data_IF_700749573830
#
_entry.id   IF_700749573830
#
_cell.length_a   1.000
_cell.length_b   1.000
_cell.length_c   1.000
_cell.angle_alpha   90.00
_cell.angle_beta   90.00
_cell.angle_gamma   90.00
#
_symmetry.space_group_name_H-M   'P 1'
#
loop_
_entity.id
_entity.type
_entity.pdbx_description
1 polymer ?
#
# COMPACT_ATOMS: atom_id res chain seq x y z
N UNK A 1 51.19 -19.88 42.58
CA UNK A 1 51.12 -20.18 41.12
C UNK A 1 49.99 -20.41 40.52
N UNK A 2 49.21 -19.05 39.80
CA UNK A 2 48.75 -18.80 38.74
C UNK A 2 47.03 -18.57 39.39
N UNK A 3 46.23 -17.77 39.12
CA UNK A 3 45.19 -17.24 38.22
C UNK A 3 44.83 -16.16 38.20
N UNK A 4 45.01 -15.48 36.72
CA UNK A 4 44.13 -14.01 36.41
C UNK A 4 43.71 -14.37 34.87
N UNK A 5 42.99 -14.50 35.06
CA UNK A 5 42.28 -14.75 33.78
C UNK A 5 41.87 -13.23 33.78
N UNK A 6 42.24 -12.83 32.79
CA UNK A 6 41.69 -11.33 32.44
C UNK A 6 40.95 -11.34 30.58
N UNK A 7 40.05 -12.09 30.52
CA UNK A 7 39.24 -12.25 29.07
C UNK A 7 39.08 -10.84 28.95
N UNK A 8 38.47 -9.72 29.84
CA UNK A 8 37.78 -8.37 29.42
C UNK A 8 39.20 -7.53 28.58
N UNK A 9 40.53 -7.55 29.06
CA UNK A 9 41.49 -6.30 28.88
C UNK A 9 41.25 -7.11 27.09
N UNK A 10 41.93 -8.32 26.63
CA UNK A 10 41.75 -9.10 25.41
C UNK A 10 41.42 -8.42 24.30
N UNK A 11 39.66 -8.14 24.56
CA UNK A 11 38.85 -8.03 24.11
C UNK A 11 38.79 -6.04 23.86
N UNK A 12 39.34 -5.22 24.67
CA UNK A 12 39.83 -3.77 24.55
C UNK A 12 40.97 -3.31 23.87
N UNK A 13 42.14 -4.36 24.17
CA UNK A 13 43.05 -4.23 23.35
C UNK A 13 42.81 -4.57 21.56
N UNK A 14 41.84 -5.75 21.38
CA UNK A 14 41.64 -6.09 19.72
C UNK A 14 40.60 -4.37 18.94
N UNK A 15 40.14 -4.28 20.18
CA UNK A 15 39.01 -3.04 19.56
C UNK A 15 40.43 -1.99 18.89
N UNK A 16 41.12 -1.53 19.93
CA UNK A 16 41.99 -0.42 19.42
C UNK A 16 42.73 -0.38 18.36
N UNK A 17 43.46 -1.72 18.04
CA UNK A 17 44.02 -2.29 16.69
C UNK A 17 43.24 -1.97 15.56
N UNK A 18 41.58 -2.22 15.60
CA UNK A 18 40.65 -2.23 14.66
C UNK A 18 40.60 -0.40 14.47
N UNK A 19 40.08 0.23 15.64
CA UNK A 19 40.06 1.94 15.17
C UNK A 19 41.18 2.34 15.02
N UNK A 20 42.47 2.19 15.13
CA UNK A 20 43.75 2.81 14.93
C UNK A 20 44.38 2.04 13.43
N UNK A 21 43.64 1.25 12.56
CA UNK A 21 44.28 0.70 11.49
C UNK A 21 43.33 2.13 10.48
N UNK A 22 44.08 2.99 9.84
CA UNK A 22 42.94 3.83 9.08
C UNK A 22 41.96 3.20 7.52
N UNK A 23 42.58 2.15 7.47
CA UNK A 23 41.86 1.29 6.37
C UNK A 23 40.71 0.53 6.62
N UNK A 24 40.34 0.42 7.90
CA UNK A 24 39.26 -0.44 8.56
C UNK A 24 38.40 0.48 8.90
N UNK A 25 38.83 2.21 9.13
CA UNK A 25 38.22 2.77 9.62
C UNK A 25 37.38 3.26 8.01
N UNK A 26 38.33 3.87 7.31
CA UNK A 26 37.41 4.48 6.11
C UNK A 26 36.78 3.29 5.79
N UNK A 27 36.78 2.09 5.32
CA UNK A 27 35.68 1.12 5.70
C UNK A 27 34.43 1.05 5.99
N UNK A 28 34.75 0.98 7.33
CA UNK A 28 33.57 1.30 8.34
C UNK A 28 32.81 2.88 8.38
N UNK A 29 33.64 3.34 8.00
CA UNK A 29 32.47 5.00 7.60
C UNK A 29 31.57 5.17 6.65
N UNK A 30 32.93 4.44 4.95
CA UNK A 30 32.24 4.20 3.98
C UNK A 30 30.62 2.90 3.78
N UNK A 31 31.20 1.93 4.52
CA UNK A 31 29.64 1.10 4.88
C UNK A 31 28.62 1.69 5.25
N UNK A 32 29.00 2.27 6.64
CA UNK A 32 28.13 3.40 7.50
C UNK A 32 27.16 4.26 6.24
N UNK A 33 28.19 5.16 5.81
CA UNK A 33 27.59 5.99 4.35
C UNK A 33 26.59 5.44 3.52
N UNK A 34 26.96 3.95 2.93
CA UNK A 34 26.12 3.34 2.07
C UNK A 34 24.93 2.95 3.09
N UNK A 35 24.56 2.78 3.82
CA UNK A 35 23.81 1.77 4.66
C UNK A 35 22.72 3.05 5.17
N UNK A 36 23.20 4.51 5.46
CA UNK A 36 22.32 5.49 6.39
C UNK A 36 22.22 6.69 4.76
N UNK A 37 23.03 6.77 3.77
CA UNK A 37 22.96 8.08 3.13
C UNK A 37 22.78 7.05 1.38
N UNK A 38 23.15 5.65 1.20
CA UNK A 38 22.23 5.21 0.09
C UNK A 38 20.80 5.33 0.21
N UNK A 39 20.07 5.99 -1.52
CA UNK A 39 18.64 6.01 -1.23
C UNK A 39 17.60 4.36 -1.60
N UNK A 40 18.80 3.49 -1.65
CA UNK A 40 18.24 2.30 -1.35
C UNK A 40 17.69 1.78 -0.27
N UNK A 41 17.39 1.01 0.32
CA UNK A 41 16.03 0.11 -0.13
C UNK A 41 14.84 -0.25 0.54
N UNK A 42 14.48 0.25 1.41
CA UNK A 42 13.73 0.05 2.41
C UNK A 42 12.09 0.33 2.38
N UNK A 43 12.07 1.60 2.98
CA UNK A 43 11.20 2.84 2.35
C UNK A 43 10.37 2.84 1.16
N UNK A 44 11.62 3.18 0.14
CA UNK A 44 10.48 2.98 -1.03
C UNK A 44 10.30 2.18 -1.62
N UNK A 45 10.53 0.39 -0.89
CA UNK A 45 10.17 -0.63 -1.58
C UNK A 45 8.39 -0.63 -0.33
N UNK A 46 8.91 -0.25 0.73
CA UNK A 46 7.15 -0.81 0.93
C UNK A 46 5.68 0.84 0.94
N UNK A 47 6.78 1.50 0.40
CA UNK A 47 5.61 2.93 -0.27
C UNK A 47 5.10 2.37 -2.23
N UNK A 48 6.29 1.28 -2.74
CA UNK A 48 5.85 0.93 -3.71
C UNK A 48 4.73 -0.23 -3.24
N UNK A 49 5.20 -1.36 -2.28
CA UNK A 49 4.28 -2.52 -1.93
C UNK A 49 2.81 -1.75 -1.87
N UNK A 50 2.53 -0.41 -1.26
CA UNK A 50 1.40 0.29 -0.56
C UNK A 50 0.59 0.80 -1.69
N UNK A 51 1.39 1.41 -2.80
CA UNK A 51 0.46 2.01 -3.53
C UNK A 51 0.56 0.41 -4.63
N UNK A 52 0.92 -0.60 -4.83
CA UNK A 52 0.44 -1.64 -5.78
C UNK A 52 -0.82 -2.00 -4.74
N UNK A 53 -1.25 -2.46 -3.60
CA UNK A 53 -2.08 -3.01 -3.45
C UNK A 53 -3.80 -1.74 -3.08
N UNK A 54 -2.96 -0.57 -3.03
CA UNK A 54 -3.98 0.73 -3.32
C UNK A 54 -4.82 0.81 -4.92
N UNK A 55 -4.21 0.09 -5.63
CA UNK A 55 -3.81 0.01 -6.99
C UNK A 55 -4.34 -1.31 -7.68
N UNK A 56 -4.53 -2.44 -6.78
CA UNK A 56 -4.78 -3.50 -6.85
C UNK A 56 -6.61 -3.77 -6.15
N UNK A 57 -6.69 -2.57 -5.50
CA UNK A 57 -8.16 -2.03 -4.79
C UNK A 57 -8.66 -1.77 -5.36
N UNK A 58 -8.53 -0.42 -6.03
CA UNK A 58 -8.99 0.62 -6.86
C UNK A 58 -9.43 0.23 -8.09
N UNK A 59 -8.79 -0.92 -8.98
CA UNK A 59 -9.14 -1.99 -9.71
C UNK A 59 -10.30 -3.05 -9.83
N UNK A 60 -10.03 -3.61 -8.31
CA UNK A 60 -11.06 -4.74 -7.95
C UNK A 60 -12.56 -3.35 -7.75
N UNK A 61 -12.44 -2.58 -7.09
CA UNK A 61 -13.38 -1.93 -7.10
C UNK A 61 -14.42 -1.46 -8.62
N UNK A 62 -13.48 -1.12 -9.75
CA UNK A 62 -13.83 -0.54 -10.99
C UNK A 62 -14.43 -1.84 -11.38
N UNK A 63 -13.94 -3.37 -11.52
CA UNK A 63 -14.56 -3.94 -12.07
C UNK A 63 -15.76 -4.64 -11.70
N UNK A 64 -16.37 -4.03 -10.17
CA UNK A 64 -17.35 -4.20 -9.29
C UNK A 64 -18.48 -3.29 -10.37
N UNK A 65 -17.82 -1.96 -10.17
CA UNK A 65 -19.02 -1.12 -10.81
C UNK A 65 -18.79 -1.33 -12.77
N UNK A 66 -18.09 -1.96 -13.28
CA UNK A 66 -18.39 -2.50 -14.25
C UNK A 66 -19.36 -3.70 -14.69
N UNK A 67 -19.52 -5.07 -13.95
CA UNK A 67 -20.71 -5.35 -14.06
C UNK A 67 -21.96 -4.95 -13.29
N UNK A 68 -21.71 -3.99 -12.21
CA UNK A 68 -23.15 -3.53 -12.24
C UNK A 68 -23.77 -3.23 -12.69
N UNK A 69 -22.74 -1.82 -13.84
CA UNK A 69 -23.30 -0.83 -15.14
C UNK A 69 -24.03 -1.99 -16.28
N UNK A 70 -23.25 -3.23 -16.29
CA UNK A 70 -23.57 -4.49 -17.27
C UNK A 70 -24.96 -4.93 -17.22
N UNK A 71 -24.76 -4.79 -16.08
CA UNK A 71 -26.44 -5.52 -15.45
C UNK A 71 -27.34 -4.40 -15.25
N UNK A 72 -26.87 -3.49 -15.31
CA UNK A 72 -28.28 -2.28 -14.99
C UNK A 72 -28.33 -1.57 -16.82
N UNK A 73 -27.07 -2.22 -17.60
CA UNK A 73 -27.54 -1.88 -19.14
C UNK A 73 -28.44 -2.91 -19.63
N UNK A 74 -28.29 -4.11 -19.23
CA UNK A 74 -29.36 -5.34 -19.56
C UNK A 74 -30.55 -5.13 -19.40
N UNK A 75 -30.68 -4.84 -18.06
CA UNK A 75 -32.13 -4.51 -17.47
C UNK A 75 -32.92 -3.59 -18.31
N UNK A 76 -32.31 -2.00 -19.20
CA UNK A 76 -32.48 -1.13 -19.70
C UNK A 76 -32.96 -1.89 -21.03
N UNK A 77 -32.02 -2.37 -21.71
CA UNK A 77 -32.42 -2.99 -22.75
C UNK A 77 -33.23 -4.11 -22.73
N UNK A 78 -33.47 -4.68 -21.93
CA UNK A 78 -34.76 -5.53 -22.01
C UNK A 78 -36.33 -4.88 -21.35
N UNK A 79 -36.11 -3.82 -20.54
CA UNK A 79 -37.47 -3.75 -20.11
C UNK A 79 -37.20 -1.80 -19.72
N UNK A 80 -37.08 -1.30 -21.11
CA UNK A 80 -36.36 0.48 -20.91
C UNK A 80 -37.97 1.24 -20.23
N UNK A 81 -39.63 0.97 -20.12
CA UNK A 81 -40.36 1.62 -19.29
C UNK A 81 -40.30 1.32 -18.09
N UNK A 82 -39.91 0.34 -17.37
CA UNK A 82 -39.74 -0.52 -15.74
C UNK A 82 -38.60 0.45 -15.90
N UNK A 83 -37.48 0.27 -16.33
CA UNK A 83 -36.43 1.25 -16.07
C UNK A 83 -36.63 2.62 -15.50
N UNK A 84 -37.21 3.03 -16.43
CA UNK A 84 -37.60 4.56 -16.73
C UNK A 84 -37.86 5.21 -15.80
N UNK A 85 -39.15 4.30 -15.27
CA UNK A 85 -40.40 4.46 -13.80
C UNK A 85 -39.38 4.39 -12.54
N UNK A 86 -38.56 2.88 -12.73
CA UNK A 86 -38.15 2.59 -11.30
C UNK A 86 -36.97 3.32 -10.57
N UNK A 87 -36.02 3.92 -11.91
CA UNK A 87 -34.82 4.34 -11.59
C UNK A 87 -34.72 5.98 -11.24
N UNK A 88 -35.98 6.74 -12.14
CA UNK A 88 -36.20 7.93 -12.59
C UNK A 88 -37.38 8.55 -12.36
N UNK A 89 -38.15 7.62 -12.12
CA UNK A 89 -39.96 7.94 -12.05
C UNK A 89 -40.22 8.51 -13.19
N UNK A 90 -39.96 8.25 -14.41
CA UNK A 90 -41.04 9.22 -15.21
C UNK A 90 -42.37 8.59 -15.53
N UNK A 91 -42.99 9.37 -15.77
CA UNK A 91 -44.65 9.42 -15.72
C UNK A 91 -44.67 10.46 -17.11
N UNK A 92 -46.14 9.90 -17.98
CA UNK A 92 -46.51 10.60 -19.09
C UNK A 92 -47.19 11.65 -18.66
N UNK A 93 -47.69 12.68 -19.43
CA UNK A 93 -48.25 13.82 -19.32
C UNK A 93 -49.51 13.33 -19.21
N UNK A 94 -50.17 12.25 -19.00
CA UNK A 94 -51.62 11.80 -18.71
C UNK A 94 -51.91 10.97 -17.88
N UNK A 95 -50.74 10.87 -17.00
CA UNK A 95 -50.63 10.16 -15.74
C UNK A 95 -50.09 10.75 -14.60
N UNK A 96 -51.42 10.65 -13.46
CA UNK A 96 -50.91 10.68 -11.91
C UNK A 96 -50.09 9.92 -11.36
N UNK A 97 -48.63 9.95 -11.03
CA UNK A 97 -48.37 8.85 -9.98
C UNK A 97 -48.23 9.38 -8.60
N UNK A 98 -48.34 8.44 -7.76
CA UNK A 98 -48.74 8.93 -6.11
C UNK A 98 -47.10 7.62 -5.55
N UNK A 99 -46.42 8.45 -5.26
CA UNK A 99 -45.42 7.93 -4.08
C UNK A 99 -45.46 7.67 -2.53
N UNK A 100 -46.18 6.02 -2.27
CA UNK A 100 -46.19 6.52 -1.03
C UNK A 100 -44.88 5.98 -0.23
N UNK A 101 -44.96 6.72 0.44
CA UNK A 101 -43.39 6.93 1.78
C UNK A 101 -44.21 6.26 3.38
N UNK A 102 -43.60 5.23 2.98
CA UNK A 102 -44.80 4.44 4.51
C UNK A 102 -43.90 5.34 5.95
N UNK A 103 -44.26 5.64 6.87
CA UNK A 103 -43.74 6.43 8.02
C UNK A 103 -43.42 5.43 8.98
#
# INVERSE_FOLDING_TARGET
>A
MHLGNRPLLTLFEGFNEILTNKYLLTFFLFLVWIIFFDKHSLITNHKLNDKLNELEEENTEYLLMIEETKEEIGELNQNLEKFAREKYFFQKENEDVFVIVKN
#
